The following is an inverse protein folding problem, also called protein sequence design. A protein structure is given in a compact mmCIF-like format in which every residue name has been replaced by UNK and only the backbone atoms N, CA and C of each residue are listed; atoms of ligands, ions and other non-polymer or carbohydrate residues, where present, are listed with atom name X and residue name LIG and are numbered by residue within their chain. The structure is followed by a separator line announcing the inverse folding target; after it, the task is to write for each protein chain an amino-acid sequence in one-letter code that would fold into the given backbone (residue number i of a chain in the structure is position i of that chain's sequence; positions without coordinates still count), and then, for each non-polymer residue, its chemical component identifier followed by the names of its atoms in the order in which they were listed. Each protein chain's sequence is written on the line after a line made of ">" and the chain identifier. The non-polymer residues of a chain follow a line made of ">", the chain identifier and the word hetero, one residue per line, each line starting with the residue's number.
data_IF_451514328175
#
_entry.id   IF_451514328175
#
_cell.length_a   1.000
_cell.length_b   1.000
_cell.length_c   1.000
_cell.angle_alpha   90.00
_cell.angle_beta   90.00
_cell.angle_gamma   90.00
#
_symmetry.space_group_name_H-M   'P 1'
#
loop_
_entity.id
_entity.type
_entity.pdbx_description
1 polymer ?
#
# COMPACT_ATOMS: atom_id res chain seq x y z
N UNK A 1 18.23 8.09 -52.46
CA UNK A 1 17.92 6.60 -52.27
C UNK A 1 16.92 7.10 -50.88
N UNK A 2 16.07 6.37 -50.43
CA UNK A 2 15.33 6.29 -49.28
C UNK A 2 15.23 5.41 -48.51
N UNK A 3 15.95 5.08 -47.42
CA UNK A 3 16.36 4.31 -46.49
C UNK A 3 14.77 3.75 -45.76
N UNK A 4 14.83 2.55 -45.54
CA UNK A 4 13.32 2.21 -45.55
C UNK A 4 13.47 2.50 -43.52
N UNK A 5 12.48 3.24 -43.34
CA UNK A 5 11.61 3.53 -41.65
C UNK A 5 11.59 1.99 -41.42
N UNK A 6 12.44 1.59 -40.75
CA UNK A 6 12.50 0.23 -39.56
C UNK A 6 12.38 0.98 -38.56
N UNK A 7 11.05 0.82 -37.68
CA UNK A 7 10.87 1.14 -36.01
C UNK A 7 9.29 0.66 -36.02
N UNK A 8 8.48 0.48 -36.67
CA UNK A 8 7.25 -0.17 -36.52
C UNK A 8 6.82 -0.98 -35.66
N UNK A 9 7.81 -2.01 -35.03
CA UNK A 9 8.19 -3.23 -34.12
C UNK A 9 8.35 -2.68 -33.10
N UNK A 10 9.00 -1.36 -32.29
CA UNK A 10 9.11 -0.93 -30.67
C UNK A 10 8.49 0.28 -30.41
N UNK A 11 7.13 0.28 -30.97
CA UNK A 11 6.30 1.14 -30.18
C UNK A 11 5.69 0.73 -28.85
N UNK A 12 6.18 0.88 -27.91
CA UNK A 12 5.67 0.40 -27.11
C UNK A 12 4.31 1.46 -26.44
N UNK A 13 3.76 0.20 -26.71
CA UNK A 13 1.93 0.48 -26.57
C UNK A 13 1.56 -0.01 -25.48
N UNK A 14 2.30 -0.22 -24.46
CA UNK A 14 1.74 -1.02 -22.72
C UNK A 14 0.93 0.26 -22.21
N UNK A 15 -0.18 -0.06 -21.11
CA UNK A 15 -0.92 0.51 -20.65
C UNK A 15 -0.50 1.51 -19.61
N UNK A 16 1.28 0.66 -19.33
CA UNK A 16 2.35 1.60 -18.69
C UNK A 16 2.85 3.03 -18.95
N UNK A 17 2.96 3.07 -20.41
CA UNK A 17 3.25 4.24 -20.91
C UNK A 17 1.96 4.54 -21.42
N UNK A 18 0.81 4.48 -21.62
CA UNK A 18 -0.84 5.19 -21.88
C UNK A 18 -0.53 6.37 -20.10
N UNK A 19 -0.94 7.70 -20.88
CA UNK A 19 -1.79 8.27 -20.01
C UNK A 19 -3.14 8.95 -20.51
N UNK A 20 -3.76 9.36 -19.91
CA UNK A 20 -5.51 9.71 -20.46
C UNK A 20 -5.17 10.92 -20.83
N UNK A 21 -4.69 11.55 -20.40
CA UNK A 21 -4.50 12.65 -20.42
C UNK A 21 -3.50 13.57 -21.55
N UNK A 22 -2.42 12.75 -21.47
CA UNK A 22 -1.26 13.44 -23.12
C UNK A 22 -1.01 11.89 -23.96
N UNK A 23 -2.31 10.77 -23.65
CA UNK A 23 -1.86 9.61 -24.87
C UNK A 23 -0.84 8.50 -24.60
N UNK A 24 -0.50 7.86 -25.89
CA UNK A 24 0.85 7.20 -25.47
C UNK A 24 2.05 8.59 -25.16
N UNK A 25 3.01 8.06 -24.37
CA UNK A 25 4.54 8.51 -23.90
C UNK A 25 5.26 8.48 -25.09
N UNK A 26 6.00 9.28 -25.47
CA UNK A 26 7.21 9.12 -26.35
C UNK A 26 6.82 10.26 -27.72
N UNK A 27 7.53 10.80 -28.36
CA UNK A 27 7.84 11.74 -29.55
C UNK A 27 7.74 10.98 -31.12
N UNK A 28 6.54 11.24 -31.24
CA UNK A 28 6.05 11.19 -32.76
C UNK A 28 7.21 11.45 -34.13
N UNK A 29 8.07 12.25 -34.12
CA UNK A 29 8.55 13.15 -34.67
C UNK A 29 10.12 12.68 -34.57
N UNK A 30 10.48 12.55 -33.59
CA UNK A 30 12.04 11.94 -33.63
C UNK A 30 12.70 10.93 -34.88
N UNK A 31 12.34 10.42 -35.64
CA UNK A 31 12.78 9.85 -36.78
C UNK A 31 13.18 10.49 -38.19
N UNK A 32 12.20 11.73 -38.09
CA UNK A 32 12.02 12.53 -39.21
C UNK A 32 13.16 13.03 -39.81
N UNK A 33 13.87 13.64 -41.30
CA UNK A 33 15.08 14.03 -41.15
C UNK A 33 14.90 15.95 -40.27
N UNK A 34 15.98 15.70 -39.76
CA UNK A 34 16.11 17.08 -39.01
C UNK A 34 17.25 17.73 -38.98
N UNK A 35 17.36 18.79 -39.83
CA UNK A 35 18.39 20.09 -40.46
C UNK A 35 18.27 20.79 -39.74
N UNK A 36 19.39 22.02 -40.11
CA UNK A 36 19.96 23.26 -39.48
C UNK A 36 18.60 24.25 -39.34
N UNK A 37 17.78 24.45 -39.82
CA UNK A 37 16.46 25.08 -40.53
C UNK A 37 15.51 24.81 -39.00
N UNK A 38 15.31 23.21 -38.61
CA UNK A 38 14.37 22.86 -37.89
C UNK A 38 15.14 23.11 -36.37
N UNK A 39 16.50 23.17 -36.16
CA UNK A 39 17.19 23.64 -34.81
C UNK A 39 17.42 24.80 -34.78
N UNK A 40 17.31 25.99 -35.90
CA UNK A 40 16.98 27.16 -35.74
C UNK A 40 15.52 27.53 -35.42
N UNK A 41 14.14 26.98 -35.44
CA UNK A 41 13.28 27.09 -34.88
C UNK A 41 12.64 26.89 -34.25
N UNK A 42 13.39 25.26 -33.85
CA UNK A 42 13.45 24.95 -31.89
C UNK A 42 13.89 26.19 -31.19
N UNK A 43 15.31 26.46 -31.04
CA UNK A 43 15.71 26.98 -30.70
C UNK A 43 14.63 28.81 -30.31
N UNK A 44 14.41 28.98 -31.27
CA UNK A 44 13.35 29.99 -31.43
C UNK A 44 12.28 29.75 -30.67
N UNK A 45 11.17 28.59 -30.75
CA UNK A 45 10.43 28.27 -30.12
C UNK A 45 10.44 28.04 -28.52
N UNK A 46 11.56 27.45 -28.26
CA UNK A 46 12.00 27.58 -27.14
C UNK A 46 12.11 28.84 -26.05
N UNK A 47 12.64 29.55 -26.63
CA UNK A 47 12.89 30.91 -26.81
C UNK A 47 11.77 31.95 -26.47
N UNK A 48 10.41 31.18 -27.15
CA UNK A 48 9.26 32.39 -26.43
C UNK A 48 8.77 31.30 -25.13
N UNK A 49 8.76 29.93 -25.60
CA UNK A 49 8.12 29.54 -23.91
C UNK A 49 8.84 29.93 -22.61
N UNK A 50 10.24 30.09 -22.89
CA UNK A 50 11.11 30.72 -21.89
C UNK A 50 10.46 32.16 -21.28
N UNK A 51 10.45 32.84 -22.50
CA UNK A 51 9.90 34.27 -21.92
C UNK A 51 8.67 34.23 -21.74
N UNK A 52 7.38 33.82 -22.17
CA UNK A 52 6.45 33.21 -21.58
C UNK A 52 6.20 32.88 -20.05
N UNK A 53 7.26 31.93 -19.81
CA UNK A 53 7.20 31.15 -18.00
C UNK A 53 8.38 32.15 -17.32
N UNK A 54 8.83 33.45 -17.70
CA UNK A 54 10.23 33.90 -17.10
C UNK A 54 9.41 34.94 -15.91
N UNK A 55 8.48 35.20 -15.94
CA UNK A 55 7.63 36.05 -14.76
C UNK A 55 7.41 35.08 -13.53
N UNK A 56 6.74 33.69 -13.81
CA UNK A 56 6.39 32.80 -13.32
C UNK A 56 7.60 31.48 -12.75
N UNK A 57 8.33 31.49 -13.60
CA UNK A 57 9.19 30.49 -13.69
C UNK A 57 10.24 30.28 -12.19
N UNK A 58 10.74 31.30 -11.53
CA UNK A 58 11.91 31.38 -10.49
C UNK A 58 10.65 31.01 -8.97
N UNK A 59 9.35 31.78 -9.04
CA UNK A 59 8.49 31.20 -8.23
C UNK A 59 7.73 29.85 -8.19
N UNK A 60 7.65 28.98 -9.87
CA UNK A 60 7.27 27.90 -9.85
C UNK A 60 8.50 26.79 -9.20
N UNK A 61 9.91 27.06 -9.70
CA UNK A 61 10.97 26.21 -9.29
C UNK A 61 11.27 26.28 -7.98
N UNK A 62 11.18 27.58 -7.42
CA UNK A 62 11.79 27.54 -5.92
C UNK A 62 10.25 26.18 -5.73
N UNK A 63 9.36 26.73 -5.56
CA UNK A 63 7.91 25.77 -5.27
C UNK A 63 8.03 24.61 -5.13
N UNK A 64 8.67 24.03 -6.79
CA UNK A 64 8.45 22.91 -7.26
C UNK A 64 9.88 21.87 -6.04
N UNK A 65 10.82 22.70 -5.79
CA UNK A 65 12.28 22.59 -5.67
C UNK A 65 11.86 22.02 -3.98
N UNK A 66 11.24 23.06 -3.63
CA UNK A 66 11.06 22.99 -1.87
C UNK A 66 9.36 21.94 -1.95
N UNK A 67 8.94 21.62 -2.85
CA UNK A 67 7.85 20.49 -2.46
C UNK A 67 8.42 19.20 -2.71
N UNK A 68 9.44 19.40 -3.42
CA UNK A 68 10.33 17.96 -4.13
C UNK A 68 11.98 17.43 -2.70
N UNK A 69 12.06 18.39 -2.11
CA UNK A 69 12.49 18.35 -1.14
C UNK A 69 12.22 18.22 0.43
N UNK A 70 10.91 18.31 0.40
CA UNK A 70 10.10 17.61 1.32
C UNK A 70 9.35 16.70 1.03
N UNK A 71 9.08 16.20 -0.25
CA UNK A 71 8.64 14.70 -0.71
C UNK A 71 9.75 14.25 -0.42
N UNK A 72 10.99 14.25 -0.44
CA UNK A 72 12.28 13.36 -0.56
C UNK A 72 12.46 13.04 0.98
N UNK A 73 11.83 14.46 1.74
CA UNK A 73 12.78 14.53 3.46
C UNK A 73 11.19 13.45 3.75
N UNK A 74 9.83 13.38 3.62
CA UNK A 74 8.71 13.26 4.02
C UNK A 74 8.69 11.55 3.70
N UNK A 75 8.90 11.09 2.35
CA UNK A 75 8.98 9.54 1.83
C UNK A 75 10.53 9.64 1.34
N UNK A 76 11.74 9.43 2.22
CA UNK A 76 12.94 9.06 1.67
C UNK A 76 12.54 7.52 0.60
N UNK A 77 13.43 7.41 -0.08
CA UNK A 77 13.01 6.11 -1.12
C UNK A 77 14.19 5.01 -0.32
N UNK A 78 13.63 3.99 -0.52
CA UNK A 78 14.57 2.83 0.16
C UNK A 78 16.00 2.98 -0.11
N UNK A 79 16.03 3.46 -1.51
CA UNK A 79 17.80 3.07 -1.53
C UNK A 79 18.27 3.86 -0.88
N UNK A 80 17.95 5.73 -0.55
CA UNK A 80 18.12 6.28 0.62
C UNK A 80 18.33 6.10 1.65
N UNK A 81 17.42 5.46 2.23
CA UNK A 81 17.36 5.09 3.44
C UNK A 81 18.27 3.94 3.72
N UNK A 82 18.78 3.25 2.88
CA UNK A 82 19.64 1.91 3.17
C UNK A 82 21.26 2.68 2.78
N UNK A 83 21.32 3.76 2.71
CA UNK A 83 23.18 4.58 1.85
C UNK A 83 23.30 4.69 3.26
N UNK A 84 22.76 4.58 4.62
CA UNK A 84 24.32 5.05 5.64
C UNK A 84 24.18 3.61 5.91
N UNK A 85 23.67 2.43 5.83
CA UNK A 85 23.58 1.06 6.37
C UNK A 85 24.80 0.21 5.14
N UNK A 86 24.39 1.05 3.94
CA UNK A 86 25.71 0.68 2.44
C UNK A 86 26.81 1.06 2.83
N UNK A 87 26.87 2.32 3.48
CA UNK A 87 27.75 3.04 4.29
C UNK A 87 28.85 2.16 5.11
N UNK A 88 28.14 1.26 5.95
CA UNK A 88 28.75 1.27 7.36
C UNK A 88 29.31 -0.50 7.02
N UNK A 89 28.44 -0.84 6.09
CA UNK A 89 28.70 -2.14 5.19
C UNK A 89 29.62 -2.15 4.64
N UNK A 90 30.47 -1.08 4.16
CA UNK A 90 31.55 -0.90 3.73
C UNK A 90 32.80 -1.60 4.47
N UNK A 91 32.70 -1.32 5.66
CA UNK A 91 33.39 -1.48 6.82
C UNK A 91 34.05 -2.93 7.28
N UNK A 92 33.17 -3.59 6.90
CA UNK A 92 32.94 -5.48 7.09
C UNK A 92 33.75 -6.12 6.30
N UNK A 93 34.91 -7.01 6.96
CA UNK A 93 36.06 -7.36 6.06
C UNK A 93 35.28 -8.65 5.37
N UNK A 94 35.93 -8.69 3.94
CA UNK A 94 35.53 -10.46 3.72
C UNK A 94 35.59 -11.52 4.18
N UNK A 95 36.51 -11.80 5.13
CA UNK A 95 36.52 -12.28 6.55
C UNK A 95 35.26 -12.94 7.39
N UNK A 96 34.77 -11.50 7.77
CA UNK A 96 33.50 -11.87 8.07
C UNK A 96 32.39 -11.76 7.71
N UNK A 97 32.53 -11.36 6.06
CA UNK A 97 31.33 -11.94 5.13
C UNK A 97 31.04 -13.48 5.03
N UNK A 98 32.69 -14.04 4.91
CA UNK A 98 32.28 -15.32 4.47
C UNK A 98 32.08 -16.01 5.60
N UNK A 99 32.26 -15.45 7.34
CA UNK A 99 31.70 -16.38 8.43
C UNK A 99 29.66 -16.03 8.70
N UNK A 100 29.16 -15.56 7.49
CA UNK A 100 27.97 -15.38 7.97
C UNK A 100 27.31 -16.79 7.91
N UNK A 101 26.40 -17.36 9.02
CA UNK A 101 25.86 -18.52 8.74
C UNK A 101 24.96 -18.26 7.27
N UNK A 102 24.62 -19.70 6.66
CA UNK A 102 23.50 -19.84 5.86
C UNK A 102 22.00 -20.06 6.81
N UNK A 103 20.66 -19.35 6.12
CA UNK A 103 19.94 -18.95 7.06
C UNK A 103 19.01 -20.52 7.37
N UNK A 104 19.16 -21.69 6.83
CA UNK A 104 18.72 -22.68 7.76
C UNK A 104 18.63 -23.07 8.95
N UNK A 105 19.50 -22.74 9.22
CA UNK A 105 19.59 -22.84 10.80
C UNK A 105 18.80 -23.01 11.98
N UNK A 106 18.00 -21.27 11.56
CA UNK A 106 16.91 -20.70 12.28
C UNK A 106 15.43 -21.31 11.40
N UNK A 107 15.28 -21.85 10.60
CA UNK A 107 13.80 -22.34 10.21
C UNK A 107 13.60 -23.86 10.70
N UNK A 108 13.92 -23.70 12.27
CA UNK A 108 12.60 -24.66 12.71
C UNK A 108 11.62 -24.86 12.59
N UNK A 109 10.94 -24.49 11.50
CA UNK A 109 9.47 -24.62 11.40
C UNK A 109 9.16 -25.94 11.55
N UNK A 110 8.78 -26.43 13.16
CA UNK A 110 8.21 -27.42 13.32
C UNK A 110 7.16 -27.66 12.86
N UNK A 111 6.92 -28.56 12.14
CA UNK A 111 6.06 -29.34 11.21
C UNK A 111 4.89 -29.44 12.09
N UNK A 112 3.75 -28.73 12.15
CA UNK A 112 2.51 -28.98 13.01
C UNK A 112 1.56 -30.01 12.74
N UNK A 113 1.97 -31.58 12.77
CA UNK A 113 1.49 -32.63 12.66
C UNK A 113 0.20 -32.00 12.72
N UNK A 114 -0.77 -32.26 11.59
CA UNK A 114 -2.17 -32.05 11.98
C UNK A 114 -2.76 -33.12 12.29
N UNK A 115 -3.34 -33.23 13.66
CA UNK A 115 -4.46 -33.63 14.24
C UNK A 115 -5.32 -34.28 13.60
N UNK A 116 -5.65 -35.32 12.51
CA UNK A 116 -6.79 -35.65 12.09
C UNK A 116 -7.47 -35.88 12.88
N UNK A 117 -8.78 -35.03 13.71
CA UNK A 117 -9.48 -35.81 14.37
C UNK A 117 -10.92 -36.40 13.15
N UNK A 118 -10.90 -37.62 13.30
CA UNK A 118 -11.44 -38.77 13.06
C UNK A 118 -12.98 -38.73 13.43
N UNK A 119 -14.33 -38.67 12.98
CA UNK A 119 -15.63 -38.89 14.07
C UNK A 119 -15.09 -40.52 14.43
N UNK A 120 -15.56 -40.55 15.80
CA UNK A 120 -15.48 -41.44 16.52
C UNK A 120 -16.27 -42.54 16.06
N UNK A 121 -16.06 -43.72 16.26
CA UNK A 121 -16.39 -44.79 15.65
C UNK A 121 -17.52 -45.33 16.45
N UNK A 122 -18.97 -45.92 16.04
CA UNK A 122 -20.36 -46.45 16.58
C UNK A 122 -19.81 -47.53 17.44
N UNK A 123 -18.41 -48.09 17.54
CA UNK A 123 -17.98 -49.15 18.32
C UNK A 123 -18.76 -48.62 19.30
N UNK A 124 -17.72 -47.55 19.73
CA UNK A 124 -17.90 -46.90 21.31
C UNK A 124 -18.98 -47.12 22.10
N UNK A 125 -19.98 -46.23 21.09
CA UNK A 125 -21.53 -46.33 22.00
C UNK A 125 -22.09 -47.75 21.83
N UNK A 126 -21.74 -48.52 21.25
CA UNK A 126 -22.01 -50.04 21.38
C UNK A 126 -21.74 -50.72 22.47
N UNK A 127 -20.00 -50.19 23.07
CA UNK A 127 -19.54 -50.36 23.95
C UNK A 127 -19.97 -50.00 25.27
N UNK A 128 -20.34 -48.62 25.06
CA UNK A 128 -20.68 -47.84 26.20
C UNK A 128 -22.76 -48.49 26.58
N UNK A 129 -23.10 -48.87 25.96
CA UNK A 129 -24.63 -49.29 26.14
C UNK A 129 -23.89 -50.63 26.71
N UNK A 130 -22.92 -51.68 26.48
CA UNK A 130 -23.26 -52.99 27.23
C UNK A 130 -22.44 -52.51 28.32
N UNK A 131 -22.06 -51.26 28.43
CA UNK A 131 -21.16 -51.08 30.02
C UNK A 131 -22.37 -50.27 30.75
N UNK A 132 -23.79 -49.60 30.47
CA UNK A 132 -24.71 -48.85 30.82
C UNK A 132 -25.66 -49.81 31.07
N UNK A 133 -25.76 -50.90 30.98
CA UNK A 133 -26.97 -52.08 31.17
C UNK A 133 -26.17 -52.78 32.93
N UNK A 134 -25.11 -52.67 33.44
CA UNK A 134 -24.66 -52.72 34.36
C UNK A 134 -24.65 -52.03 35.80
N UNK A 135 -25.89 -50.96 35.35
CA UNK A 135 -25.85 -50.17 36.51
C UNK A 135 -26.80 -48.59 36.68
N UNK A 136 -27.97 -48.38 36.79
CA UNK A 136 -28.39 -47.46 36.89
C UNK A 136 -30.09 -47.35 37.37
N UNK A 137 -30.03 -48.43 39.20
CA UNK A 137 -31.24 -47.75 39.88
C UNK A 137 -31.38 -46.66 39.98
N UNK A 138 -32.09 -45.99 40.19
CA UNK A 138 -33.07 -44.78 40.81
C UNK A 138 -31.74 -43.55 41.61
N UNK A 139 -32.17 -42.16 41.24
CA UNK A 139 -32.48 -41.40 41.60
C UNK A 139 -32.50 -39.80 41.15
N UNK A 140 -33.60 -39.77 41.60
CA UNK A 140 -34.33 -38.18 41.18
C UNK A 140 -33.62 -37.25 42.36
N UNK A 141 -33.28 -36.19 41.95
CA UNK A 141 -32.68 -34.99 42.85
C UNK A 141 -32.18 -33.49 42.28
N UNK A 142 -32.42 -33.06 42.63
CA UNK A 142 -32.41 -31.48 42.19
C UNK A 142 -31.23 -30.46 42.31
N UNK A 143 -30.80 -29.35 41.03
CA UNK A 143 -29.38 -28.73 41.63
C UNK A 143 -30.11 -27.85 41.35
N UNK A 144 -29.75 -26.76 42.64
CA UNK A 144 -29.80 -25.80 42.69
C UNK A 144 -29.12 -24.17 42.41
N UNK A 145 -29.86 -23.27 41.19
CA UNK A 145 -29.62 -21.88 40.71
C UNK A 145 -29.34 -20.74 41.93
N UNK A 146 -27.96 -20.42 41.95
CA UNK A 146 -28.11 -19.13 42.96
C UNK A 146 -28.36 -18.16 41.86
N UNK A 147 -28.89 -17.91 42.31
CA UNK A 147 -29.83 -16.29 41.70
C UNK A 147 -28.77 -15.51 42.12
N UNK A 148 -28.25 -14.24 42.13
CA UNK A 148 -27.46 -13.26 42.32
C UNK A 148 -27.63 -12.05 41.23
N UNK A 149 -28.49 -11.41 41.52
CA UNK A 149 -28.02 -9.42 41.65
C UNK A 149 -28.65 -9.01 40.59
N UNK A 150 -30.13 -8.71 39.97
CA UNK A 150 -30.52 -7.41 39.70
C UNK A 150 -30.30 -5.97 40.22
N UNK A 151 -29.89 -5.37 39.24
CA UNK A 151 -30.10 -3.97 39.62
C UNK A 151 -29.85 -2.73 38.71
N UNK A 152 -30.08 -2.61 38.10
CA UNK A 152 -30.42 -1.47 36.69
C UNK A 152 -31.28 -0.75 37.14
N UNK A 153 -30.60 0.62 37.57
CA UNK A 153 -31.38 1.79 37.34
C UNK A 153 -31.82 2.21 35.85
N UNK A 154 -33.21 2.02 35.34
CA UNK A 154 -33.22 2.67 34.20
C UNK A 154 -33.75 3.56 34.37
N UNK A 155 -33.27 4.64 33.22
CA UNK A 155 -33.35 6.17 33.49
C UNK A 155 -34.12 6.49 32.09
N UNK A 156 -35.44 6.77 32.18
CA UNK A 156 -36.49 6.90 30.55
C UNK A 156 -36.07 8.01 30.16
N UNK A 157 -36.09 8.65 28.97
CA UNK A 157 -36.17 9.94 28.51
C UNK A 157 -35.45 9.71 27.29
N UNK A 158 -35.98 9.32 26.26
CA UNK A 158 -36.89 10.19 24.87
C UNK A 158 -36.34 11.27 24.09
N UNK A 159 -36.10 11.31 22.88
CA UNK A 159 -36.17 12.50 22.01
C UNK A 159 -34.66 13.85 21.91
N UNK A 160 -34.54 13.56 21.04
CA UNK A 160 -33.64 14.80 20.42
C UNK A 160 -32.49 14.72 19.17
N UNK A 161 -32.83 14.20 18.33
CA UNK A 161 -32.05 14.93 17.36
C UNK A 161 -32.43 16.11 16.66
N UNK A 162 -31.49 17.11 16.99
CA UNK A 162 -31.64 18.84 16.71
C UNK A 162 -30.58 19.70 17.27
N UNK A 163 -29.62 19.73 16.08
CA UNK A 163 -28.87 20.55 16.29
C UNK A 163 -29.14 22.05 15.24
N UNK A 164 -29.34 23.39 16.11
CA UNK A 164 -30.15 24.58 15.86
C UNK A 164 -28.61 25.21 14.67
N UNK A 165 -28.49 25.18 13.94
CA UNK A 165 -28.08 26.53 13.09
C UNK A 165 -27.23 27.38 13.50
N UNK A 166 -26.27 27.50 12.15
CA UNK A 166 -25.44 28.74 12.52
C UNK A 166 -25.37 29.41 11.20
N UNK A 167 -25.97 29.98 10.36
CA UNK A 167 -25.87 30.73 9.45
C UNK A 167 -24.40 31.76 9.35
N UNK A 168 -23.70 32.04 8.09
CA UNK A 168 -23.14 32.99 7.97
C UNK A 168 -21.58 32.88 7.12
N UNK A 169 -21.87 32.85 5.39
CA UNK A 169 -21.17 33.17 4.79
C UNK A 169 -21.00 34.77 4.50
N UNK A 170 -19.53 35.77 4.65
CA UNK A 170 -19.77 37.01 4.60
C UNK A 170 -18.49 37.16 3.86
N UNK A 171 -18.36 37.42 2.22
CA UNK A 171 -16.86 38.07 1.69
C UNK A 171 -17.06 39.85 2.14
N UNK A 172 -16.07 39.90 2.18
CA UNK A 172 -15.83 41.28 2.46
C UNK A 172 -15.30 41.63 1.02
N UNK A 173 -16.06 42.43 0.15
CA UNK A 173 -15.39 43.72 -1.34
C UNK A 173 -14.90 44.90 -0.23
N UNK A 174 -13.76 45.17 -1.20
CA UNK A 174 -14.02 46.64 -1.95
C UNK A 174 -13.76 47.77 -0.63
N UNK A 175 -12.48 48.39 -0.48
CA UNK A 175 -12.26 49.81 -0.45
C UNK A 175 -11.36 49.77 -1.84
#
# INVERSE_FOLDING_TARGET
>A
EITPIQDEENQDLGDSNFDEFAGYGGSLFQNTVYDEDDKEADEMYEQVDERLDEKRKKWREERMRDELLKMRDERPTISQQLLPFKRDLAKVSAEEWDAIPEAQEHLKTKKRRRETLAAASDSLLLSARSAGTFGTTDQSGGMSTPMTGMSTPMGFGTGGLSTPIGMGLSTPMGL
#
